data_IF_393632491281
#
_entry.id   IF_393632491281
#
_cell.length_a   1.000
_cell.length_b   1.000
_cell.length_c   1.000
_cell.angle_alpha   90.00
_cell.angle_beta   90.00
_cell.angle_gamma   90.00
#
_symmetry.space_group_name_H-M   'P 1'
#
loop_
_entity.id
_entity.type
_entity.pdbx_description
1 polymer ?
#
# COMPACT_ATOMS: atom_id res chain seq x y z
N UNK A 1 30.69 8.09 -12.27
CA UNK A 1 29.40 7.11 -11.11
C UNK A 1 28.60 8.10 -11.38
N UNK A 2 27.27 7.60 -12.11
CA UNK A 2 26.00 8.34 -11.52
C UNK A 2 26.06 9.26 -13.09
N UNK A 3 26.07 8.34 -14.34
CA UNK A 3 26.21 8.51 -15.33
C UNK A 3 26.87 10.02 -16.24
N UNK A 4 28.15 10.36 -14.85
CA UNK A 4 29.18 11.23 -15.58
C UNK A 4 30.22 10.93 -16.61
N UNK A 5 30.22 11.64 -17.92
CA UNK A 5 31.54 11.34 -18.46
C UNK A 5 31.64 12.66 -18.48
N UNK A 6 33.77 11.86 -18.54
CA UNK A 6 34.71 13.37 -17.85
C UNK A 6 35.33 13.30 -19.58
N UNK A 7 35.74 13.45 -20.36
CA UNK A 7 36.50 14.23 -21.79
C UNK A 7 37.79 15.16 -21.24
N UNK A 8 38.81 14.68 -21.51
CA UNK A 8 39.70 15.70 -21.57
C UNK A 8 40.40 15.63 -23.06
N UNK A 9 40.38 17.09 -23.19
CA UNK A 9 41.25 18.29 -24.08
C UNK A 9 42.77 17.50 -23.98
N UNK A 10 43.43 17.26 -25.14
CA UNK A 10 44.70 17.36 -25.61
C UNK A 10 45.21 18.06 -26.56
N UNK A 11 45.20 19.14 -26.10
CA UNK A 11 45.58 20.56 -27.00
C UNK A 11 47.05 20.03 -27.27
N UNK A 12 47.81 20.07 -28.96
CA UNK A 12 49.10 19.93 -29.13
C UNK A 12 49.56 21.51 -28.82
N UNK A 13 51.07 21.23 -28.59
CA UNK A 13 51.60 22.41 -28.46
C UNK A 13 52.02 23.15 -29.64
N UNK A 14 52.29 24.17 -29.25
CA UNK A 14 52.16 25.11 -30.48
C UNK A 14 53.77 24.80 -31.70
N UNK A 15 54.05 24.48 -32.37
CA UNK A 15 54.83 24.19 -33.48
C UNK A 15 55.87 25.57 -33.59
N UNK A 16 55.75 26.48 -33.25
CA UNK A 16 56.61 27.88 -33.89
C UNK A 16 57.29 28.62 -32.99
N UNK A 17 56.88 28.24 -31.43
CA UNK A 17 57.88 28.89 -30.78
C UNK A 17 58.74 28.65 -29.57
N UNK A 18 60.17 29.24 -29.92
CA UNK A 18 61.18 29.03 -29.18
C UNK A 18 61.01 28.76 -27.35
N UNK A 19 59.95 29.55 -26.71
CA UNK A 19 59.97 29.42 -25.78
C UNK A 19 58.54 28.62 -25.03
N UNK A 20 58.92 27.65 -24.12
CA UNK A 20 57.72 26.98 -23.55
C UNK A 20 56.65 26.90 -23.25
N UNK A 21 55.13 27.18 -23.99
CA UNK A 21 54.15 28.03 -23.02
C UNK A 21 53.59 27.11 -22.62
N UNK A 22 53.20 27.48 -21.54
CA UNK A 22 52.25 26.88 -20.61
C UNK A 22 50.86 26.24 -21.64
N UNK A 23 50.69 25.05 -21.98
CA UNK A 23 48.94 24.72 -22.81
C UNK A 23 48.32 24.56 -21.49
N UNK A 24 46.95 25.44 -21.57
CA UNK A 24 46.10 25.22 -21.04
C UNK A 24 45.19 23.74 -20.95
N UNK A 25 45.44 22.91 -20.20
CA UNK A 25 44.07 21.81 -20.30
C UNK A 25 42.79 21.68 -19.89
N UNK A 26 41.75 21.49 -20.72
CA UNK A 26 40.39 21.56 -20.48
C UNK A 26 39.61 20.20 -19.74
N UNK A 27 38.87 19.92 -19.40
CA UNK A 27 38.34 18.85 -18.80
C UNK A 27 36.62 19.10 -18.99
N UNK A 28 36.00 18.83 -19.50
CA UNK A 28 34.61 18.51 -19.49
C UNK A 28 34.07 17.14 -18.66
N UNK A 29 32.86 17.93 -18.17
CA UNK A 29 32.16 16.46 -17.47
C UNK A 29 30.94 16.45 -17.89
N UNK A 30 30.10 15.93 -19.02
CA UNK A 30 29.24 15.66 -19.40
C UNK A 30 28.28 14.77 -18.53
N UNK A 31 26.64 15.03 -18.32
CA UNK A 31 26.10 13.99 -17.85
C UNK A 31 25.37 13.23 -19.34
N UNK A 32 25.32 12.13 -19.01
CA UNK A 32 24.77 10.83 -19.78
C UNK A 32 23.60 10.26 -19.07
N UNK A 33 22.32 10.62 -19.96
CA UNK A 33 21.14 10.07 -19.64
C UNK A 33 20.77 9.35 -20.81
N UNK A 34 20.28 7.64 -20.54
CA UNK A 34 19.64 7.27 -21.67
C UNK A 34 18.14 6.87 -21.48
N UNK A 35 17.57 7.37 -20.77
CA UNK A 35 16.41 6.93 -20.17
C UNK A 35 15.93 8.19 -19.58
N UNK A 36 15.77 9.44 -20.26
CA UNK A 36 15.22 10.43 -19.86
C UNK A 36 13.60 10.41 -19.23
N UNK A 37 12.54 10.07 -19.85
CA UNK A 37 11.12 9.80 -19.26
C UNK A 37 11.23 9.08 -17.97
N UNK A 38 11.87 7.89 -18.11
CA UNK A 38 11.85 7.12 -16.95
C UNK A 38 12.16 8.24 -15.78
N UNK A 39 13.56 9.01 -16.04
CA UNK A 39 14.01 10.03 -14.70
C UNK A 39 12.88 11.06 -14.60
N UNK A 40 12.58 11.13 -15.27
CA UNK A 40 10.99 12.28 -15.36
C UNK A 40 10.18 11.88 -14.24
N UNK A 41 9.84 10.70 -14.96
CA UNK A 41 8.76 10.05 -13.92
C UNK A 41 8.67 9.78 -12.23
N UNK A 42 10.44 9.52 -12.32
CA UNK A 42 10.48 9.21 -10.61
C UNK A 42 11.02 10.58 -10.31
N UNK A 43 11.07 11.72 -10.59
CA UNK A 43 11.27 12.87 -9.96
C UNK A 43 10.01 13.13 -9.54
N UNK A 44 8.95 12.93 -10.53
CA UNK A 44 7.83 13.71 -10.15
C UNK A 44 7.30 12.49 -9.47
N UNK A 45 7.49 11.93 -8.88
CA UNK A 45 7.06 10.70 -7.47
C UNK A 45 7.45 11.19 -6.90
N UNK A 46 8.89 11.40 -6.67
CA UNK A 46 9.64 11.73 -5.35
C UNK A 46 9.19 13.33 -4.63
N UNK A 47 8.81 13.97 -6.10
CA UNK A 47 8.09 15.34 -5.61
C UNK A 47 7.03 15.10 -4.65
N UNK A 48 6.35 14.58 -5.05
CA UNK A 48 4.66 14.12 -4.65
C UNK A 48 5.05 13.78 -3.26
N UNK A 49 5.63 12.17 -3.12
CA UNK A 49 6.36 11.68 -1.98
C UNK A 49 6.53 13.04 -0.65
N UNK A 50 7.42 13.68 -0.93
CA UNK A 50 8.63 15.03 -0.70
C UNK A 50 6.89 15.93 -0.39
N UNK A 51 6.18 16.21 -0.74
CA UNK A 51 5.65 17.37 -0.74
C UNK A 51 4.10 16.87 0.12
N UNK A 52 3.92 15.62 0.16
CA UNK A 52 2.41 14.92 0.13
C UNK A 52 1.63 14.68 -0.68
N UNK A 53 1.82 15.76 -1.95
CA UNK A 53 0.85 15.57 -3.13
C UNK A 53 0.59 14.30 -3.55
N UNK A 54 0.53 13.51 -3.06
CA UNK A 54 0.45 11.88 -3.55
C UNK A 54 -1.10 11.49 -4.07
N UNK A 55 -2.22 12.54 -3.93
CA UNK A 55 -3.79 12.64 -4.37
C UNK A 55 -3.54 12.53 -5.74
N UNK A 56 -3.35 14.22 -6.24
CA UNK A 56 -2.59 14.81 -7.22
C UNK A 56 -2.34 14.19 -7.83
N UNK A 57 -0.83 13.48 -7.49
CA UNK A 57 -0.26 12.50 -9.02
C UNK A 57 -1.00 11.32 -9.07
N UNK A 58 -2.14 10.78 -8.22
CA UNK A 58 -2.32 9.64 -8.80
C UNK A 58 -3.45 9.97 -9.86
N UNK A 59 -4.16 10.99 -9.48
CA UNK A 59 -5.11 11.62 -10.23
C UNK A 59 -4.42 11.81 -11.95
N UNK A 60 -3.50 12.33 -11.74
CA UNK A 60 -2.44 12.38 -12.95
C UNK A 60 -2.52 11.54 -14.06
N UNK A 61 -2.33 10.11 -13.03
CA UNK A 61 -1.58 9.26 -13.57
C UNK A 61 -3.31 8.20 -14.16
N UNK A 62 -4.09 8.45 -12.95
CA UNK A 62 -5.53 7.76 -13.63
C UNK A 62 -5.67 8.45 -15.19
N UNK A 63 -5.67 9.71 -15.61
CA UNK A 63 -6.18 10.74 -16.81
C UNK A 63 -4.93 10.22 -17.85
N UNK A 64 -3.31 9.72 -17.84
CA UNK A 64 -2.51 9.80 -18.72
C UNK A 64 -2.61 7.91 -18.66
N UNK A 65 -3.29 7.45 -18.05
CA UNK A 65 -3.29 6.14 -17.99
C UNK A 65 -4.16 5.46 -19.50
N UNK A 66 -3.70 4.66 -20.18
CA UNK A 66 -4.01 3.98 -21.81
C UNK A 66 -5.25 3.28 -21.44
N UNK A 67 -5.64 2.48 -20.42
CA UNK A 67 -6.21 1.67 -20.33
C UNK A 67 -7.71 1.79 -18.62
N UNK A 68 -8.37 1.17 -19.11
CA UNK A 68 -9.20 1.40 -17.75
C UNK A 68 -8.89 0.36 -17.04
N UNK A 69 -8.58 -0.39 -16.98
CA UNK A 69 -7.44 -1.23 -15.82
C UNK A 69 -6.32 -0.85 -15.25
N UNK A 70 -5.88 0.21 -16.55
CA UNK A 70 -4.14 0.94 -15.34
C UNK A 70 -4.94 2.03 -14.36
N UNK A 71 -6.32 2.42 -15.20
CA UNK A 71 -6.87 3.90 -14.59
C UNK A 71 -7.74 2.90 -13.09
N UNK A 72 -7.60 1.87 -13.23
CA UNK A 72 -8.95 1.24 -12.10
C UNK A 72 -6.68 1.23 -10.63
N UNK A 73 -6.06 0.85 -11.42
CA UNK A 73 -4.81 0.43 -10.30
C UNK A 73 -4.74 1.73 -9.48
N UNK A 74 -4.70 2.43 -10.71
CA UNK A 74 -4.59 4.37 -9.83
C UNK A 74 -5.66 4.63 -8.94
N UNK A 75 -6.84 4.65 -9.33
CA UNK A 75 -7.89 4.58 -8.42
C UNK A 75 -7.91 4.07 -6.98
N UNK A 76 -8.02 3.00 -7.06
CA UNK A 76 -7.23 1.84 -6.09
C UNK A 76 -6.75 2.70 -5.21
N UNK A 77 -4.86 3.09 -6.07
CA UNK A 77 -3.75 3.73 -4.86
C UNK A 77 -4.25 5.28 -4.56
N UNK A 78 -5.23 5.59 -4.88
CA UNK A 78 -5.78 7.36 -4.41
C UNK A 78 -6.66 6.72 -3.67
N UNK A 79 -7.19 5.95 -3.37
CA UNK A 79 -8.22 5.43 -2.29
C UNK A 79 -7.48 5.43 -1.03
N UNK A 80 -6.40 5.00 -1.09
CA UNK A 80 -5.52 4.88 0.04
C UNK A 80 -5.39 5.72 1.09
N UNK A 81 -5.30 7.07 0.46
CA UNK A 81 -5.22 8.54 0.47
C UNK A 81 -6.09 9.42 1.28
N UNK A 82 -7.33 8.50 0.90
CA UNK A 82 -8.64 9.55 1.17
C UNK A 82 -9.73 8.60 2.41
N UNK A 83 -10.19 9.46 3.05
CA UNK A 83 -10.84 9.08 4.72
C UNK A 83 -12.19 8.30 3.89
N UNK A 84 -12.42 7.19 4.44
CA UNK A 84 -13.03 5.75 4.65
C UNK A 84 -12.59 4.99 3.44
N UNK A 85 -11.59 4.75 3.46
CA UNK A 85 -10.57 4.00 2.11
C UNK A 85 -11.42 2.53 2.13
N UNK A 86 -11.40 2.22 3.28
CA UNK A 86 -12.10 0.71 3.47
C UNK A 86 -13.44 0.29 2.68
N UNK A 87 -14.09 1.90 3.06
CA UNK A 87 -15.83 1.57 2.11
C UNK A 87 -15.60 1.97 0.53
N UNK A 88 -14.60 3.06 0.61
CA UNK A 88 -14.71 3.30 -1.00
C UNK A 88 -13.92 1.93 -1.47
N UNK A 89 -12.51 1.18 -1.06
CA UNK A 89 -12.61 0.15 -1.63
C UNK A 89 -13.57 -1.02 -2.17
N UNK A 90 -14.44 -1.32 -0.81
CA UNK A 90 -15.74 -2.09 -1.36
C UNK A 90 -16.76 -1.51 -2.48
N UNK A 91 -17.04 -0.32 -2.68
CA UNK A 91 -17.40 0.38 -4.11
C UNK A 91 -16.54 0.06 -5.06
N UNK A 92 -15.50 0.27 -5.22
CA UNK A 92 -14.34 0.05 -6.54
C UNK A 92 -14.50 -1.59 -6.48
N UNK A 93 -14.29 -2.94 -5.94
CA UNK A 93 -14.24 -3.69 -5.95
C UNK A 93 -15.76 -4.27 -6.36
N UNK A 94 -16.96 -3.79 -6.48
CA UNK A 94 -18.54 -3.87 -6.49
C UNK A 94 -18.81 -4.17 -5.90
N UNK A 95 -18.52 -4.44 -4.33
CA UNK A 95 -19.45 -4.16 -3.40
C UNK A 95 -19.88 -3.08 -2.37
N UNK A 96 -21.13 -3.54 -1.82
CA UNK A 96 -21.65 -2.21 -0.98
C UNK A 96 -21.84 -2.61 0.38
N UNK A 97 -21.24 -1.82 0.77
CA UNK A 97 -21.66 -1.79 2.29
C UNK A 97 -22.54 -2.39 3.37
N UNK A 98 -23.53 -1.98 2.73
CA UNK A 98 -25.02 -2.27 3.12
C UNK A 98 -25.49 -3.45 2.66
N UNK A 99 -25.11 -3.71 1.44
CA UNK A 99 -25.32 -5.79 0.93
C UNK A 99 -24.52 -6.67 1.73
N UNK A 100 -23.04 -6.00 1.85
CA UNK A 100 -22.18 -7.06 2.57
C UNK A 100 -22.61 -7.27 4.40
N UNK A 101 -22.99 -6.00 5.00
CA UNK A 101 -23.67 -6.34 6.14
C UNK A 101 -24.60 -7.04 6.15
N UNK A 102 -25.54 -6.56 5.51
CA UNK A 102 -27.06 -7.82 5.26
C UNK A 102 -26.70 -8.74 5.05
N UNK A 103 -25.83 -9.64 4.31
CA UNK A 103 -25.41 -10.84 4.34
C UNK A 103 -24.56 -11.79 5.49
N UNK A 104 -23.85 -10.79 6.35
CA UNK A 104 -23.19 -11.01 7.51
C UNK A 104 -24.05 -11.18 8.34
N UNK A 105 -24.80 -10.37 8.83
CA UNK A 105 -26.40 -10.45 9.36
C UNK A 105 -26.96 -11.90 9.34
N UNK A 106 -27.02 -12.61 8.11
CA UNK A 106 -28.16 -13.35 7.38
C UNK A 106 -27.67 -14.55 7.71
N UNK A 107 -26.16 -14.68 7.51
CA UNK A 107 -25.47 -15.67 7.66
C UNK A 107 -24.53 -16.26 9.20
N UNK A 108 -24.39 -14.70 9.79
CA UNK A 108 -24.10 -15.36 11.35
C UNK A 108 -25.34 -15.48 12.44
N UNK A 109 -26.33 -15.23 11.66
CA UNK A 109 -27.47 -14.79 12.81
C UNK A 109 -27.32 -13.32 13.52
N UNK A 110 -28.17 -12.65 13.76
CA UNK A 110 -28.81 -11.57 14.53
C UNK A 110 -27.72 -11.11 15.39
N UNK A 111 -26.67 -12.14 15.61
CA UNK A 111 -26.25 -11.70 17.12
C UNK A 111 -24.90 -11.02 17.14
N UNK A 112 -24.60 -10.61 15.87
CA UNK A 112 -23.18 -9.69 16.03
C UNK A 112 -23.35 -8.12 15.80
N UNK A 113 -23.61 -7.22 17.03
CA UNK A 113 -23.94 -5.91 16.94
C UNK A 113 -22.38 -5.26 16.48
N UNK A 114 -22.92 -4.27 15.71
CA UNK A 114 -21.84 -3.89 14.90
C UNK A 114 -20.51 -2.92 15.71
N UNK A 115 -20.95 -2.33 16.58
CA UNK A 115 -19.74 -2.15 17.41
C UNK A 115 -19.13 -3.35 18.78
N UNK A 116 -17.32 -3.15 18.32
CA UNK A 116 -16.60 -3.81 18.91
C UNK A 116 -16.70 -4.12 20.50
N UNK A 117 -18.04 -4.25 21.20
CA UNK A 117 -17.80 -5.29 22.40
C UNK A 117 -17.30 -6.66 21.82
N UNK A 118 -16.77 -7.31 22.41
CA UNK A 118 -16.78 -9.09 22.88
C UNK A 118 -18.03 -9.06 23.47
N UNK A 119 -18.41 -10.92 23.09
CA UNK A 119 -19.36 -10.97 23.70
C UNK A 119 -19.13 -10.63 25.11
N UNK A 120 -20.46 -10.21 25.28
CA UNK A 120 -20.64 -9.51 26.85
C UNK A 120 -20.66 -11.26 28.00
N UNK A 121 -19.67 -10.40 28.61
CA UNK A 121 -18.96 -11.82 29.72
C UNK A 121 -20.38 -12.02 30.97
N UNK A 122 -21.13 -11.10 30.54
CA UNK A 122 -22.14 -11.53 31.50
C UNK A 122 -23.17 -12.29 30.77
N UNK A 123 -23.41 -12.22 29.25
CA UNK A 123 -24.26 -13.14 28.89
C UNK A 123 -23.74 -14.70 28.33
N UNK A 124 -22.29 -14.57 28.09
CA UNK A 124 -21.19 -15.81 28.48
C UNK A 124 -21.22 -16.41 29.63
N UNK A 125 -21.50 -15.71 30.70
CA UNK A 125 -21.42 -16.31 32.16
C UNK A 125 -22.71 -16.99 32.58
N UNK A 126 -23.68 -16.40 32.24
CA UNK A 126 -25.47 -17.14 32.00
C UNK A 126 -25.27 -18.42 31.84
N UNK A 127 -25.17 -18.70 30.36
CA UNK A 127 -24.96 -18.90 29.07
C UNK A 127 -24.09 -20.60 29.69
N UNK A 128 -22.87 -20.14 30.52
CA UNK A 128 -21.95 -21.41 30.86
C UNK A 128 -22.86 -21.83 32.31
N UNK A 129 -23.24 -21.34 33.33
CA UNK A 129 -23.95 -21.51 34.34
C UNK A 129 -25.75 -22.18 33.80
N UNK A 130 -26.09 -21.97 32.97
CA UNK A 130 -27.36 -22.80 32.43
C UNK A 130 -26.84 -24.31 31.73
N UNK A 131 -25.22 -24.14 30.96
CA UNK A 131 -25.30 -25.41 30.59
C UNK A 131 -24.96 -26.40 31.70
N UNK A 132 -24.43 -25.19 32.40
CA UNK A 132 -23.45 -26.47 34.26
C UNK A 132 -24.95 -26.88 35.25
N UNK A 133 -26.13 -25.67 34.96
CA UNK A 133 -27.48 -26.80 35.94
C UNK A 133 -28.61 -27.20 35.09
N UNK A 134 -27.89 -27.87 33.04
CA UNK A 134 -28.43 -29.03 32.84
C UNK A 134 -27.37 -30.18 32.93
N UNK A 135 -25.83 -30.21 33.25
CA UNK A 135 -25.24 -31.34 34.01
C UNK A 135 -25.58 -31.68 35.37
N UNK A 136 -27.14 -32.57 35.38
CA UNK A 136 -27.23 -32.90 36.16
C UNK A 136 -26.09 -33.66 36.69
N UNK A 137 -25.73 -33.54 38.57
CA UNK A 137 -24.44 -34.34 39.59
C UNK A 137 -24.79 -35.92 39.39
N UNK A 138 -26.13 -36.15 38.97
CA UNK A 138 -26.66 -37.97 38.96
C UNK A 138 -25.55 -38.37 37.17
N UNK A 139 -25.23 -37.82 36.42
CA UNK A 139 -24.91 -38.24 35.16
C UNK A 139 -23.75 -38.71 35.28
N UNK A 140 -22.46 -38.30 36.40
CA UNK A 140 -21.39 -39.03 36.65
C UNK A 140 -21.41 -40.52 37.58
N UNK A 141 -22.58 -40.28 38.20
CA UNK A 141 -22.76 -41.20 38.92
C UNK A 141 -22.97 -42.72 38.52
N UNK A 142 -23.72 -42.61 37.41
CA UNK A 142 -24.03 -43.46 36.34
C UNK A 142 -23.17 -43.89 35.44
N UNK A 143 -22.15 -43.05 35.24
CA UNK A 143 -20.90 -43.65 34.68
C UNK A 143 -19.98 -44.79 35.69
N UNK A 144 -19.59 -43.79 36.87
CA UNK A 144 -18.79 -45.32 37.13
C UNK A 144 -19.67 -46.15 37.74
N UNK A 145 -20.86 -46.08 38.12
CA UNK A 145 -21.23 -47.43 38.54
C UNK A 145 -21.51 -48.49 37.48
N UNK A 146 -21.39 -48.40 36.37
CA UNK A 146 -21.75 -49.26 35.05
C UNK A 146 -20.05 -49.64 34.54
N UNK A 147 -19.30 -49.00 35.34
CA UNK A 147 -17.63 -49.24 35.23
C UNK A 147 -17.21 -49.84 36.30
N UNK A 148 -17.97 -50.66 37.48
CA UNK A 148 -17.67 -51.35 38.30
C UNK A 148 -18.45 -52.55 38.24
#
# INVERSE_FOLDING_TARGET
>A
FGGKLITFESPKPPVQSPQPVPVPRQVFVSQVTTETEFLQRSRELQAALQSGSLSDYCQAKIHKAPTDSEQDIWRFLLVNFEDEARVKFLRLLGFSKEDLERKISTCLGKNLQPNGHGVDANHLAEKIQLLSAQVSPGTYLYIVHSLL
#
